data_IF_132756370220
#
_entry.id   IF_132756370220
#
_cell.length_a   1.000
_cell.length_b   1.000
_cell.length_c   1.000
_cell.angle_alpha   90.00
_cell.angle_beta   90.00
_cell.angle_gamma   90.00
#
_symmetry.space_group_name_H-M   'P 1'
#
loop_
_entity.id
_entity.type
_entity.pdbx_description
1 polymer ?
#
# COMPACT_ATOMS: atom_id res chain seq x y z
N UNK A 1 -8.22 9.15 0.94
CA UNK A 1 -7.05 8.00 0.96
C UNK A 1 -7.97 6.54 -0.06
N UNK A 2 -8.23 6.09 -0.13
CA UNK A 2 -8.52 5.18 -1.55
C UNK A 2 -8.32 5.24 -2.70
N UNK A 3 -8.57 6.28 -3.20
CA UNK A 3 -9.68 6.60 -4.66
C UNK A 3 -7.77 6.95 -5.45
N UNK A 4 -6.63 6.92 -4.67
CA UNK A 4 -5.46 7.46 -5.70
C UNK A 4 -5.14 6.03 -6.78
N UNK A 5 -4.95 6.00 -8.15
CA UNK A 5 -5.32 5.71 -9.26
C UNK A 5 -3.89 5.05 -9.40
N UNK A 6 -2.97 5.82 -9.95
CA UNK A 6 -1.77 5.51 -9.61
C UNK A 6 -0.40 6.18 -8.89
N UNK A 7 0.85 5.76 -8.31
CA UNK A 7 1.73 6.02 -8.08
C UNK A 7 2.52 7.36 -8.87
N UNK A 8 2.81 8.20 -7.89
CA UNK A 8 4.30 9.20 -8.31
C UNK A 8 5.26 8.44 -8.50
N UNK A 9 6.40 8.86 -8.60
CA UNK A 9 7.29 8.42 -8.73
C UNK A 9 8.37 8.45 -7.07
N UNK A 10 7.97 9.22 -6.46
CA UNK A 10 8.72 9.32 -4.59
C UNK A 10 8.16 8.21 -4.20
N UNK A 11 6.89 7.73 -4.60
CA UNK A 11 5.92 6.94 -4.03
C UNK A 11 6.32 5.30 -4.63
N UNK A 12 6.86 5.23 -6.06
CA UNK A 12 6.98 3.85 -6.59
C UNK A 12 8.91 3.63 -6.31
N UNK A 13 9.47 4.92 -5.67
CA UNK A 13 10.92 4.31 -5.26
C UNK A 13 10.63 4.03 -3.79
N UNK A 14 10.04 4.83 -2.87
CA UNK A 14 9.56 3.98 -1.54
C UNK A 14 9.29 2.52 -1.98
N UNK A 15 7.95 2.45 -2.27
CA UNK A 15 7.52 0.86 -3.04
C UNK A 15 8.93 0.17 -3.29
N UNK A 16 9.82 0.20 -4.22
CA UNK A 16 11.23 -0.41 -4.21
C UNK A 16 11.81 -0.65 -3.13
N UNK A 17 11.97 0.34 -2.07
CA UNK A 17 12.86 0.36 -1.21
C UNK A 17 11.90 -0.49 0.32
N UNK A 18 10.11 -0.23 0.29
CA UNK A 18 9.62 -1.33 1.17
C UNK A 18 10.10 -3.13 0.65
N UNK A 19 10.31 -3.38 -0.23
CA UNK A 19 10.28 -4.59 -0.47
C UNK A 19 10.03 -4.98 -2.48
N UNK A 20 9.90 -6.28 -2.58
CA UNK A 20 10.01 -6.69 -4.16
C UNK A 20 8.78 -6.79 -4.68
N UNK A 21 8.32 -6.39 -5.51
CA UNK A 21 7.52 -6.08 -6.44
C UNK A 21 7.17 -7.58 -7.11
N UNK A 22 5.83 -8.30 -7.03
CA UNK A 22 5.82 -9.76 -7.20
C UNK A 22 4.36 -9.66 -7.82
N UNK A 23 4.33 -10.67 -8.70
CA UNK A 23 3.20 -11.12 -9.73
C UNK A 23 2.46 -11.70 -8.36
N UNK A 24 1.26 -11.50 -8.31
CA UNK A 24 0.08 -12.72 -7.54
C UNK A 24 -0.13 -14.13 -8.26
N UNK A 25 -0.70 -13.88 -9.40
CA UNK A 25 -0.72 -14.96 -9.70
C UNK A 25 -0.09 -16.17 -9.21
N UNK A 26 -0.25 -17.48 -9.22
CA UNK A 26 0.65 -18.65 -9.40
C UNK A 26 1.62 -18.05 -7.89
N UNK A 27 1.63 -17.31 -7.07
CA UNK A 27 2.47 -16.72 -6.10
C UNK A 27 2.10 -17.35 -4.91
N UNK A 28 3.15 -18.65 -4.40
CA UNK A 28 3.39 -19.40 -3.86
C UNK A 28 3.24 -19.29 -2.18
N UNK A 29 4.09 -18.09 -2.09
CA UNK A 29 4.18 -17.41 -0.38
C UNK A 29 2.83 -17.02 0.04
N UNK A 30 3.18 -16.22 1.22
CA UNK A 30 2.33 -15.45 1.98
C UNK A 30 1.78 -14.21 1.49
N UNK A 31 -0.02 -14.67 1.18
CA UNK A 31 -0.42 -13.67 0.31
C UNK A 31 -1.11 -12.51 0.92
N UNK A 32 -1.59 -13.21 2.23
CA UNK A 32 -2.20 -11.64 2.69
C UNK A 32 -3.68 -11.76 2.44
N UNK A 33 -4.23 -12.82 1.80
CA UNK A 33 -5.56 -12.71 1.97
C UNK A 33 -6.02 -12.29 -0.13
N UNK A 34 -4.95 -11.51 -0.72
CA UNK A 34 -4.59 -11.45 -1.79
C UNK A 34 -4.88 -12.62 -2.85
N UNK A 35 -5.83 -12.62 -4.06
CA UNK A 35 -6.15 -13.77 -4.79
C UNK A 35 -5.04 -13.61 -5.60
N UNK A 36 -4.45 -15.00 -5.98
CA UNK A 36 -3.64 -16.01 -6.50
C UNK A 36 -3.79 -16.22 -7.86
N UNK A 37 -5.52 -16.81 -8.11
CA UNK A 37 -5.79 -17.55 -9.41
C UNK A 37 -6.36 -16.30 -10.70
N UNK A 38 -6.93 -15.20 -10.54
CA UNK A 38 -8.04 -14.94 -11.43
C UNK A 38 -7.70 -13.03 -11.46
N UNK A 39 -6.65 -13.13 -10.77
CA UNK A 39 -6.38 -11.12 -10.95
C UNK A 39 -6.96 -10.51 -9.71
N UNK A 40 -8.25 -10.75 -9.07
CA UNK A 40 -9.38 -10.26 -8.57
C UNK A 40 -8.71 -9.11 -7.56
N UNK A 41 -7.90 -9.19 -7.40
CA UNK A 41 -7.31 -8.36 -6.27
C UNK A 41 -5.87 -7.35 -6.94
N UNK A 42 -5.93 -7.55 -7.84
CA UNK A 42 -4.62 -6.91 -8.93
C UNK A 42 -3.50 -7.54 -9.50
N UNK A 43 -2.47 -7.21 -10.30
CA UNK A 43 -1.73 -8.52 -11.23
C UNK A 43 -0.39 -8.16 -10.18
N UNK A 44 -0.41 -7.15 -9.53
CA UNK A 44 1.17 -7.28 -8.73
C UNK A 44 0.89 -6.39 -7.02
N UNK A 45 2.11 -6.98 -6.18
CA UNK A 45 2.09 -6.53 -4.84
C UNK A 45 3.41 -6.13 -4.63
N UNK A 46 3.60 -5.79 -3.42
CA UNK A 46 4.90 -5.74 -2.92
C UNK A 46 5.06 -6.53 -1.90
N UNK A 47 5.86 -7.38 -1.64
CA UNK A 47 6.52 -8.37 -0.77
C UNK A 47 7.93 -8.37 -0.25
N UNK A 48 7.75 -8.34 1.17
CA UNK A 48 9.44 -8.68 1.65
C UNK A 48 9.20 -9.72 2.87
N UNK A 49 10.36 -10.51 2.90
CA UNK A 49 10.89 -11.46 4.30
C UNK A 49 12.01 -10.67 5.26
N UNK A 50 11.74 -10.84 6.53
CA UNK A 50 12.58 -10.20 7.66
C UNK A 50 12.19 -10.99 8.54
N UNK A 51 14.13 -11.66 8.65
CA UNK A 51 14.15 -12.31 10.21
C UNK A 51 12.90 -13.81 9.98
N UNK A 52 12.73 -14.47 8.84
CA UNK A 52 11.59 -15.30 8.93
C UNK A 52 10.70 -15.22 8.77
N UNK A 53 10.24 -13.79 8.70
CA UNK A 53 8.83 -13.44 8.97
C UNK A 53 8.40 -12.91 7.58
N UNK A 54 7.36 -13.45 7.02
CA UNK A 54 7.04 -12.93 5.59
C UNK A 54 6.13 -11.89 5.66
N UNK A 55 6.22 -10.71 4.82
CA UNK A 55 5.34 -9.65 4.77
C UNK A 55 4.65 -9.43 3.55
N UNK A 56 3.21 -9.62 2.95
CA UNK A 56 2.32 -8.90 2.16
C UNK A 56 2.10 -7.35 2.40
N UNK A 57 2.15 -6.86 1.52
CA UNK A 57 1.33 -5.04 1.24
C UNK A 57 0.51 -4.91 0.51
N UNK A 58 -0.47 -4.51 1.35
CA UNK A 58 -1.90 -4.14 0.63
C UNK A 58 -1.75 -2.64 -0.48
N UNK A 59 -1.14 -2.60 -1.19
CA UNK A 59 -0.51 -1.29 -1.85
C UNK A 59 -1.87 -1.13 -2.73
N UNK A 60 -2.36 0.25 -2.53
CA UNK A 60 -3.94 1.21 -2.69
C UNK A 60 -3.99 0.99 -3.82
N UNK A 61 -2.86 1.62 -4.96
CA UNK A 61 -2.49 1.76 -5.96
C UNK A 61 -2.43 0.53 -7.15
N UNK A 62 -2.21 -0.52 -6.47
CA UNK A 62 -1.87 -1.85 -7.03
C UNK A 62 -3.21 -2.70 -6.83
N UNK A 63 -4.33 -2.72 -5.76
CA UNK A 63 -5.59 -2.32 -5.62
C UNK A 63 -6.31 -2.25 -6.98
N UNK A 64 -6.77 -3.00 -7.03
CA UNK A 64 -8.54 -2.53 -8.44
C UNK A 64 -9.37 -1.28 -7.22
N UNK A 65 -9.24 -0.60 -8.72
CA UNK A 65 -9.86 0.48 -8.55
C UNK A 65 -11.53 0.21 -9.02
N UNK A 66 -12.43 0.77 -8.44
CA UNK A 66 -13.63 0.77 -9.07
C UNK A 66 -14.27 2.30 -9.43
N UNK A 67 -14.21 2.63 -10.95
CA UNK A 67 -15.00 3.77 -10.99
C UNK A 67 -16.59 4.06 -10.58
N UNK A 68 -16.66 4.98 -10.28
CA UNK A 68 -17.61 5.72 -9.27
C UNK A 68 -18.29 5.06 -7.85
N UNK A 69 -17.30 4.41 -7.33
CA UNK A 69 -17.32 3.83 -6.03
C UNK A 69 -16.72 4.44 -5.27
N UNK A 70 -17.18 6.26 -5.41
CA UNK A 70 -15.80 6.65 -3.70
C UNK A 70 -15.43 6.05 -2.85
N UNK A 71 -16.05 5.03 -2.45
CA UNK A 71 -15.96 4.26 -1.34
C UNK A 71 -14.61 3.64 -1.52
N UNK A 72 -14.49 3.08 -2.46
CA UNK A 72 -13.33 2.21 -2.80
C UNK A 72 -13.57 0.74 -1.64
N UNK A 73 -14.71 0.35 -1.86
CA UNK A 73 -14.70 -0.88 -0.78
C UNK A 73 -13.73 -2.38 -0.74
N UNK A 74 -13.61 -2.42 -2.29
CA UNK A 74 -12.56 -3.60 -2.46
C UNK A 74 -11.58 -3.34 -1.66
N UNK A 75 -10.72 -1.70 -2.16
CA UNK A 75 -9.71 -1.39 -1.52
C UNK A 75 -9.34 -1.48 0.06
N UNK A 76 -10.83 -0.91 0.62
CA UNK A 76 -10.89 -0.67 2.27
C UNK A 76 -11.16 -2.54 2.83
N UNK A 77 -11.16 -2.84 2.22
CA UNK A 77 -11.86 -4.98 2.38
C UNK A 77 -10.17 -5.00 2.83
N UNK A 78 -9.12 -4.89 2.44
CA UNK A 78 -7.59 -5.56 2.78
C UNK A 78 -7.22 -4.76 3.18
N UNK A 79 -7.01 -3.30 3.02
CA UNK A 79 -6.32 -2.40 3.77
C UNK A 79 -6.94 -2.11 4.84
N UNK A 80 -8.29 -1.56 5.01
CA UNK A 80 -9.47 -1.10 6.09
C UNK A 80 -9.39 -2.24 7.10
N UNK A 81 -8.77 -3.89 6.61
CA UNK A 81 -8.57 -4.77 7.58
C UNK A 81 -7.32 -5.04 8.24
N UNK A 82 -6.03 -4.07 8.06
CA UNK A 82 -5.03 -4.26 8.73
C UNK A 82 -4.72 -4.01 9.76
N UNK A 83 -3.94 -4.06 10.62
CA UNK A 83 -3.96 -3.65 12.11
C UNK A 83 -2.68 -2.65 12.20
N UNK A 84 -1.97 -2.48 11.12
CA UNK A 84 -0.67 -1.44 10.88
C UNK A 84 -0.88 -0.96 9.22
N UNK A 85 -1.08 0.26 9.48
CA UNK A 85 -1.01 1.02 7.92
C UNK A 85 -0.26 1.87 8.17
N UNK A 86 0.92 1.74 6.67
CA UNK A 86 1.82 3.06 5.87
C UNK A 86 0.80 3.75 5.44
N UNK A 87 1.02 5.00 5.59
CA UNK A 87 0.54 6.51 4.77
C UNK A 87 1.82 7.44 4.24
N UNK A 88 2.39 7.00 3.26
CA UNK A 88 2.92 7.80 2.06
C UNK A 88 2.21 8.72 2.26
N UNK A 89 2.90 10.05 2.39
CA UNK A 89 2.24 11.63 1.71
C UNK A 89 3.57 11.87 1.04
N UNK A 90 3.08 12.42 -0.24
CA UNK A 90 3.59 13.35 -1.70
C UNK A 90 3.63 14.31 -0.93
N UNK A 91 4.32 15.12 -1.83
CA UNK A 91 4.88 16.64 -1.53
C UNK A 91 3.50 17.48 -1.43
N UNK A 92 3.06 18.19 -0.74
CA UNK A 92 2.34 19.01 -0.59
C UNK A 92 0.96 18.70 -0.35
N UNK A 93 0.78 17.25 -0.23
CA UNK A 93 -0.44 16.33 1.09
C UNK A 93 -0.54 16.84 2.10
N UNK A 94 -2.01 17.25 2.43
CA UNK A 94 -2.47 17.92 4.07
C UNK A 94 -1.97 16.76 4.77
N UNK A 95 -1.96 17.15 6.10
CA UNK A 95 -1.51 16.56 6.87
C UNK A 95 -2.38 15.41 7.22
N UNK A 96 -1.79 13.74 7.71
CA UNK A 96 -2.68 12.85 8.12
C UNK A 96 -3.31 13.20 9.26
N UNK A 97 -4.91 12.33 9.42
CA UNK A 97 -5.35 12.56 10.62
C UNK A 97 -6.07 11.30 11.11
N UNK A 98 -5.61 10.28 12.12
CA UNK A 98 -5.65 8.84 11.88
C UNK A 98 -8.08 9.39 12.25
N UNK A 99 -8.11 10.35 12.63
CA UNK A 99 -9.49 10.51 13.28
C UNK A 99 -10.53 10.75 12.16
N UNK A 100 -9.98 10.63 10.71
CA UNK A 100 -11.11 10.82 9.56
C UNK A 100 -10.66 8.71 9.32
N UNK A 101 -9.81 8.02 10.01
CA UNK A 101 -10.49 6.68 9.55
C UNK A 101 -11.38 5.91 10.27
N UNK A 102 -12.34 5.12 9.75
CA UNK A 102 -13.38 4.85 10.24
C UNK A 102 -13.22 3.02 9.99
N UNK A 103 -12.15 1.90 10.46
CA UNK A 103 -12.06 1.15 10.82
C UNK A 103 -11.91 0.81 12.43
N UNK A 104 -12.44 -0.75 12.57
CA UNK A 104 -12.13 -1.57 13.74
C UNK A 104 -10.77 -2.05 13.80
N UNK A 105 -10.00 -2.48 12.92
CA UNK A 105 -8.98 -2.76 12.75
C UNK A 105 -7.85 -2.36 12.71
N UNK A 106 -7.76 -0.87 12.12
CA UNK A 106 -6.27 -0.16 11.69
C UNK A 106 -6.05 0.34 13.34
N UNK A 107 -5.48 0.51 13.48
CA UNK A 107 -4.78 0.52 15.15
C UNK A 107 -3.30 1.54 15.44
N UNK A 108 -2.53 1.17 14.36
CA UNK A 108 -1.09 1.68 14.19
C UNK A 108 -0.66 2.46 12.60
N UNK A 109 -0.78 3.70 12.63
CA UNK A 109 -0.50 4.51 11.30
C UNK A 109 1.21 4.68 11.59
N UNK A 110 1.44 4.48 10.55
CA UNK A 110 3.09 5.02 9.93
C UNK A 110 3.07 5.82 8.96
N UNK A 111 3.13 7.42 9.31
CA UNK A 111 3.64 8.58 8.37
C UNK A 111 4.91 8.45 7.96
N UNK A 112 5.03 8.43 6.41
CA UNK A 112 6.09 8.75 5.75
C UNK A 112 5.85 9.83 4.89
N UNK A 113 7.31 10.83 5.18
CA UNK A 113 7.19 11.91 4.07
C UNK A 113 8.46 11.36 3.55
N UNK A 114 9.06 11.79 2.26
CA UNK A 114 9.66 11.50 1.38
C UNK A 114 10.32 13.15 1.37
N UNK A 115 11.67 12.80 1.66
CA UNK A 115 12.44 14.46 1.31
C UNK A 115 13.67 14.55 0.31
N UNK A 116 13.49 15.08 -0.93
CA UNK A 116 14.54 15.14 -1.99
C UNK A 116 14.06 13.70 -2.78
N UNK A 117 12.51 13.33 -2.77
CA UNK A 117 12.75 11.91 -3.35
C UNK A 117 13.18 11.63 -4.69
N UNK A 118 13.49 11.04 -5.43
CA UNK A 118 14.50 10.37 -7.08
C UNK A 118 15.77 10.84 -7.36
N UNK A 119 16.34 11.06 -6.04
CA UNK A 119 17.90 12.15 -5.39
C UNK A 119 18.59 10.70 -5.22
N UNK A 120 20.06 11.15 -5.39
CA UNK A 120 20.94 10.64 -4.37
C UNK A 120 20.73 10.48 -2.69
N UNK A 121 20.10 11.66 -2.40
CA UNK A 121 19.75 12.12 -0.96
C UNK A 121 18.21 12.01 -0.43
N UNK A 122 18.02 10.86 -0.79
CA UNK A 122 16.58 10.42 -0.69
C UNK A 122 16.49 10.15 1.09
N UNK A 123 15.04 11.05 1.56
CA UNK A 123 15.51 10.29 2.97
C UNK A 123 13.68 10.32 3.46
N UNK A 124 13.40 9.81 4.50
CA UNK A 124 12.08 9.58 4.84
C UNK A 124 12.15 10.22 6.31
N UNK A 125 11.40 11.01 6.42
CA UNK A 125 10.86 11.28 7.94
C UNK A 125 8.99 10.91 8.33
#
# INVERSE_FOLDING_TARGET
>A
MYNNESAGPAFSEFLEMLGQRVRLKDFDKYRGGLDKKTDSTGLYSVYNQYRDVEVMFHVSTLLPFTPNNRKQLLRKRHIGNDIVTIVFQEPGAPPFSPRHIRSHFQHVFIVVQAINPCTENTQYR
#
